data_IF_769341293725
#
_entry.id   IF_769341293725
#
_cell.length_a   1.000
_cell.length_b   1.000
_cell.length_c   1.000
_cell.angle_alpha   90.00
_cell.angle_beta   90.00
_cell.angle_gamma   90.00
#
_symmetry.space_group_name_H-M   'P 1'
#
loop_
_entity.id
_entity.type
_entity.pdbx_description
1 polymer ?
#
# COMPACT_ATOMS: atom_id res chain seq x y z
N UNK A 1 -55.43 6.60 16.64
CA UNK A 1 -54.82 5.40 16.94
C UNK A 1 -52.92 5.61 16.66
N UNK A 2 -52.63 6.30 17.35
CA UNK A 2 -51.32 6.49 17.48
C UNK A 2 -49.88 5.50 17.42
N UNK A 3 -49.38 5.04 16.79
CA UNK A 3 -48.11 3.75 16.77
C UNK A 3 -46.85 4.28 17.63
N UNK A 4 -46.31 3.29 17.78
CA UNK A 4 -44.97 3.78 18.63
C UNK A 4 -43.65 3.98 17.36
N UNK A 5 -43.50 5.02 18.07
CA UNK A 5 -42.19 5.56 17.39
C UNK A 5 -41.05 5.05 17.83
N UNK A 6 -40.08 3.97 17.76
CA UNK A 6 -39.09 2.70 17.77
C UNK A 6 -37.80 4.26 17.97
N UNK A 7 -37.62 4.80 19.01
CA UNK A 7 -36.22 5.76 19.35
C UNK A 7 -35.15 4.70 19.63
N UNK A 8 -33.88 4.94 18.46
CA UNK A 8 -32.98 4.77 18.76
C UNK A 8 -32.12 5.31 19.48
N UNK A 9 -31.64 4.47 20.55
CA UNK A 9 -30.41 5.30 21.67
C UNK A 9 -29.34 5.03 20.90
N UNK A 10 -28.79 6.37 21.07
CA UNK A 10 -27.16 6.20 20.69
C UNK A 10 -26.51 5.42 21.56
N UNK A 11 -26.20 4.15 21.65
CA UNK A 11 -24.79 3.53 22.31
C UNK A 11 -23.92 3.86 22.48
N UNK A 12 -24.18 5.21 23.31
CA UNK A 12 -22.61 5.91 23.77
C UNK A 12 -21.65 4.54 24.49
N UNK A 13 -21.03 3.76 24.45
CA UNK A 13 -19.84 2.93 24.88
C UNK A 13 -18.93 4.06 24.73
N UNK A 14 -18.56 4.20 26.36
CA UNK A 14 -17.25 5.01 26.57
C UNK A 14 -16.16 3.41 26.58
N UNK A 15 -15.27 3.82 25.52
CA UNK A 15 -14.42 2.77 25.09
C UNK A 15 -13.23 3.84 26.25
N UNK A 16 -12.92 3.21 27.36
CA UNK A 16 -11.97 4.10 28.24
C UNK A 16 -10.55 4.73 27.81
N UNK A 17 -10.71 5.66 27.14
CA UNK A 17 -9.15 6.89 27.43
C UNK A 17 -8.21 6.16 28.35
N UNK A 18 -7.63 5.20 27.70
CA UNK A 18 -6.27 5.22 28.61
C UNK A 18 -5.61 6.34 27.38
N UNK A 19 -5.27 7.62 27.94
CA UNK A 19 -4.49 8.26 27.46
C UNK A 19 -3.26 8.03 28.41
N UNK A 20 -2.38 7.13 28.29
CA UNK A 20 -0.60 6.48 28.45
C UNK A 20 0.38 7.96 28.04
N UNK A 21 0.37 9.23 28.53
CA UNK A 21 0.92 9.88 27.69
C UNK A 21 2.21 9.51 28.43
N UNK A 22 2.99 9.36 27.26
CA UNK A 22 4.90 9.20 27.12
C UNK A 22 4.56 9.22 25.20
N UNK A 23 4.86 10.10 24.93
CA UNK A 23 5.53 9.76 23.47
C UNK A 23 5.61 11.74 23.14
N UNK A 24 6.68 12.07 23.37
CA UNK A 24 7.15 13.64 22.69
C UNK A 24 7.82 13.65 21.76
N UNK A 25 7.46 12.80 20.81
CA UNK A 25 7.73 12.64 19.22
C UNK A 25 6.65 13.35 18.53
N UNK A 26 6.58 13.85 17.49
CA UNK A 26 5.92 14.26 16.52
C UNK A 26 5.73 13.11 15.57
N UNK A 27 6.12 12.34 15.57
CA UNK A 27 5.87 11.57 14.81
C UNK A 27 4.39 10.61 14.27
N UNK A 28 3.92 9.73 13.54
CA UNK A 28 2.58 8.86 13.38
C UNK A 28 2.96 7.95 14.72
N UNK A 29 1.81 7.51 15.13
CA UNK A 29 1.26 6.46 16.42
C UNK A 29 2.11 4.98 15.55
N UNK A 30 3.01 4.84 16.65
CA UNK A 30 3.76 3.19 16.25
C UNK A 30 2.47 1.99 16.47
N UNK A 31 2.67 1.25 15.84
CA UNK A 31 1.96 0.17 15.82
C UNK A 31 2.24 -1.21 16.15
N UNK A 32 1.49 -2.09 16.08
CA UNK A 32 2.32 -3.59 16.47
C UNK A 32 2.94 -4.06 15.16
N UNK A 33 3.80 -4.70 14.90
CA UNK A 33 4.25 -5.84 13.74
C UNK A 33 3.17 -6.55 13.53
N UNK A 34 3.22 -7.24 12.30
CA UNK A 34 2.72 -8.75 12.05
C UNK A 34 2.64 -9.42 12.59
N UNK A 35 2.24 -10.17 12.93
CA UNK A 35 1.95 -11.23 13.55
C UNK A 35 2.93 -12.50 12.30
N UNK A 36 3.01 -13.69 13.24
CA UNK A 36 3.54 -14.96 12.37
C UNK A 36 2.92 -15.30 11.21
N UNK A 37 1.37 -15.34 11.86
CA UNK A 37 0.07 -15.32 10.64
C UNK A 37 -0.51 -14.58 10.59
N UNK A 38 -1.21 -14.12 9.18
CA UNK A 38 -2.42 -13.27 9.16
C UNK A 38 -3.87 -13.56 9.88
N UNK A 39 -4.38 -12.99 10.90
CA UNK A 39 -5.63 -13.40 11.34
C UNK A 39 -6.49 -13.74 10.71
N UNK A 40 -7.14 -13.08 9.46
CA UNK A 40 -8.14 -13.79 8.26
C UNK A 40 -7.46 -14.28 7.08
N UNK A 41 -7.73 -15.20 6.57
CA UNK A 41 -7.10 -16.17 5.39
C UNK A 41 -8.40 -16.13 4.75
N UNK A 42 -8.14 -16.48 2.93
CA UNK A 42 -9.10 -17.02 2.34
C UNK A 42 -7.86 -18.13 1.34
N UNK A 43 -8.22 -19.22 2.15
CA UNK A 43 -7.48 -20.19 1.46
C UNK A 43 -7.59 -20.64 0.09
N UNK A 44 -6.74 -20.71 -0.61
CA UNK A 44 -6.90 -21.09 -2.51
C UNK A 44 -6.73 -20.28 -2.69
N UNK A 45 -7.42 -18.66 -2.18
CA UNK A 45 -7.39 -18.07 -3.13
C UNK A 45 -6.49 -17.22 -4.18
N UNK A 46 -5.20 -17.54 -4.14
CA UNK A 46 -4.72 -17.47 -4.94
C UNK A 46 -3.03 -18.42 -5.46
N UNK A 47 -4.21 -19.98 -5.25
CA UNK A 47 -3.53 -21.37 -5.71
C UNK A 47 -3.28 -20.91 -7.19
N UNK A 48 -2.13 -21.33 -7.31
CA UNK A 48 -1.42 -21.51 -8.79
C UNK A 48 -1.10 -20.47 -9.53
N UNK A 49 -1.50 -19.20 -8.81
CA UNK A 49 -0.81 -17.44 -9.05
C UNK A 49 -0.06 -17.33 -9.20
N UNK A 50 1.08 -16.87 -9.58
CA UNK A 50 2.13 -15.57 -9.62
C UNK A 50 2.28 -14.39 -9.35
N UNK A 51 2.46 -13.88 -8.15
CA UNK A 51 2.14 -12.74 -7.47
C UNK A 51 3.73 -11.63 -7.43
N UNK A 52 3.53 -10.76 -7.92
CA UNK A 52 4.88 -9.39 -8.19
C UNK A 52 4.49 -8.66 -6.59
N UNK A 53 4.99 -8.75 -5.95
CA UNK A 53 4.95 -7.62 -4.71
C UNK A 53 6.34 -6.60 -4.41
N UNK A 54 6.03 -5.38 -4.50
CA UNK A 54 6.82 -4.30 -4.55
C UNK A 54 6.92 -3.77 -3.37
N UNK A 55 8.14 -3.22 -2.86
CA UNK A 55 7.99 -2.69 -1.95
C UNK A 55 8.03 -3.17 -0.29
N UNK A 56 8.23 -4.69 -0.62
CA UNK A 56 7.61 -6.05 0.39
C UNK A 56 8.71 -6.22 1.41
N UNK A 57 9.73 -5.26 1.64
CA UNK A 57 10.52 -5.87 2.90
C UNK A 57 10.00 -5.52 4.18
N UNK A 58 8.94 -4.25 4.71
CA UNK A 58 8.29 -4.14 5.66
C UNK A 58 6.56 -3.21 5.42
N UNK A 59 5.78 -3.35 6.09
CA UNK A 59 4.74 -2.25 6.19
C UNK A 59 3.72 -2.95 5.55
N UNK A 60 2.97 -2.65 4.46
CA UNK A 60 1.78 -2.84 3.95
C UNK A 60 2.03 -3.77 2.74
N UNK A 61 3.33 -3.79 2.05
CA UNK A 61 3.60 -4.35 1.14
C UNK A 61 4.56 -6.31 1.91
N UNK A 62 5.19 -6.06 3.15
CA UNK A 62 5.38 -7.46 3.78
C UNK A 62 3.88 -7.97 4.22
N UNK A 63 2.60 -7.11 5.11
CA UNK A 63 0.90 -7.49 5.02
C UNK A 63 1.05 -8.38 4.00
N UNK A 64 1.07 -7.83 3.31
CA UNK A 64 0.22 -8.39 1.75
C UNK A 64 1.01 -9.41 1.14
N UNK A 65 2.42 -9.30 1.13
CA UNK A 65 2.94 -10.74 1.38
C UNK A 65 2.55 -11.96 1.77
N UNK A 66 2.68 -11.42 3.11
CA UNK A 66 2.25 -12.37 4.01
C UNK A 66 1.03 -13.17 4.01
N UNK A 67 -0.10 -12.26 3.76
CA UNK A 67 -1.22 -12.78 3.16
C UNK A 67 -1.43 -13.92 2.02
N UNK A 68 -0.82 -13.33 0.86
CA UNK A 68 -1.35 -13.89 -0.37
C UNK A 68 -0.12 -15.33 -0.02
N UNK A 69 1.14 -15.29 0.68
CA UNK A 69 2.10 -16.67 0.86
C UNK A 69 1.08 -17.71 1.82
N UNK A 70 0.10 -17.21 2.52
CA UNK A 70 -0.84 -18.12 3.29
C UNK A 70 -2.19 -18.13 2.81
N UNK A 71 -2.63 -17.76 1.76
CA UNK A 71 -3.47 -17.91 0.76
C UNK A 71 -3.16 -18.64 -0.96
N UNK A 72 -1.96 -19.47 -0.01
CA UNK A 72 -1.45 -20.62 -1.24
C UNK A 72 -0.74 -19.53 -2.84
N UNK A 73 -0.41 -18.63 -3.09
CA UNK A 73 0.09 -17.96 -4.19
C UNK A 73 1.43 -18.15 -3.80
N UNK A 74 2.34 -17.97 -5.11
CA UNK A 74 3.74 -18.08 -5.36
C UNK A 74 3.94 -16.85 -5.85
N UNK A 75 4.84 -16.13 -4.70
CA UNK A 75 5.60 -14.77 -4.47
C UNK A 75 6.79 -14.28 -5.05
N UNK A 76 6.90 -13.12 -5.89
CA UNK A 76 8.10 -12.77 -6.32
C UNK A 76 8.06 -11.52 -5.17
N UNK A 77 9.01 -11.12 -4.03
CA UNK A 77 9.25 -10.30 -3.38
C UNK A 77 10.11 -9.20 -3.97
N UNK A 78 9.71 -7.88 -4.15
CA UNK A 78 10.72 -6.97 -4.60
C UNK A 78 10.80 -5.96 -3.60
N UNK A 79 12.15 -5.40 -3.59
CA UNK A 79 12.46 -4.24 -2.55
C UNK A 79 13.84 -3.62 -2.83
N UNK A 80 14.07 -2.48 -2.75
CA UNK A 80 15.61 -2.06 -3.26
C UNK A 80 16.40 -2.65 -1.87
N UNK A 81 15.67 -2.82 -0.25
CA UNK A 81 16.72 -3.48 0.93
C UNK A 81 16.63 -4.89 0.61
N UNK A 82 18.12 -5.05 1.27
CA UNK A 82 18.12 -6.71 1.26
C UNK A 82 17.30 -7.35 2.21
N UNK A 83 16.70 -6.27 3.29
CA UNK A 83 16.02 -7.03 4.29
C UNK A 83 14.47 -8.02 3.38
N UNK A 84 14.09 -7.63 2.09
CA UNK A 84 13.36 -8.69 1.30
C UNK A 84 13.16 -10.01 1.41
N UNK A 85 14.91 -10.24 1.41
CA UNK A 85 15.41 -11.79 1.86
C UNK A 85 14.97 -12.79 2.70
N UNK A 86 15.12 -11.72 4.16
CA UNK A 86 14.69 -12.09 5.29
C UNK A 86 13.12 -12.48 5.75
N UNK A 87 12.17 -11.40 4.99
CA UNK A 87 10.78 -11.49 4.42
C UNK A 87 10.56 -13.24 3.82
N UNK A 88 11.30 -13.06 2.67
CA UNK A 88 10.44 -14.38 2.04
C UNK A 88 11.27 -15.79 2.14
N UNK A 89 12.79 -16.05 3.01
CA UNK A 89 12.72 -16.93 4.23
C UNK A 89 11.77 -17.03 5.36
N UNK A 90 10.97 -15.92 5.95
CA UNK A 90 10.31 -16.52 6.80
C UNK A 90 9.20 -16.93 6.13
N UNK A 91 8.78 -17.01 5.20
CA UNK A 91 7.32 -17.08 4.38
C UNK A 91 7.11 -18.15 3.77
N UNK A 92 8.74 -19.08 3.78
CA UNK A 92 9.22 -19.76 2.63
C UNK A 92 7.85 -20.92 2.73
N UNK A 93 7.49 -21.53 4.13
CA UNK A 93 6.45 -22.44 4.60
C UNK A 93 5.05 -22.16 4.58
N UNK A 94 4.78 -20.72 4.53
CA UNK A 94 4.06 -20.11 4.89
C UNK A 94 2.49 -21.27 4.16
N UNK A 95 2.64 -21.50 2.98
CA UNK A 95 1.57 -22.32 2.07
C UNK A 95 1.75 -23.03 0.72
N UNK A 96 1.41 -23.15 0.15
CA UNK A 96 1.71 -23.83 -1.38
C UNK A 96 2.75 -23.96 -2.00
N UNK A 97 2.21 -22.16 -2.02
CA UNK A 97 3.48 -21.36 -3.30
C UNK A 97 4.67 -21.09 -3.07
N UNK A 98 5.45 -20.95 -4.52
CA UNK A 98 6.67 -20.71 -4.27
C UNK A 98 7.24 -19.47 -3.77
N UNK A 99 7.91 -18.75 -2.89
CA UNK A 99 8.01 -17.59 -2.29
C UNK A 99 9.62 -17.24 -2.81
N UNK A 100 9.93 -15.99 -3.38
CA UNK A 100 10.92 -15.61 -4.12
C UNK A 100 11.44 -14.00 -3.53
N UNK A 101 12.68 -13.40 -3.66
CA UNK A 101 12.73 -12.44 -3.75
C UNK A 101 13.93 -11.49 -4.56
N UNK A 102 14.17 -10.62 -4.76
CA UNK A 102 14.84 -9.79 -5.65
C UNK A 102 15.06 -8.19 -5.11
N UNK A 103 16.52 -7.80 -5.37
CA UNK A 103 17.13 -6.60 -4.98
C UNK A 103 16.59 -6.02 -6.34
N UNK A 104 15.70 -4.67 -6.69
CA UNK A 104 15.64 -3.86 -7.40
C UNK A 104 15.29 -2.58 -7.39
N UNK A 105 15.98 -1.11 -7.57
CA UNK A 105 15.74 0.00 -7.54
C UNK A 105 14.33 0.47 -8.32
N UNK A 106 13.30 0.73 -7.97
CA UNK A 106 12.50 1.19 -8.74
C UNK A 106 12.22 2.23 -8.75
N UNK A 107 12.43 3.09 -8.68
CA UNK A 107 12.86 4.39 -9.31
C UNK A 107 13.49 4.58 -10.63
N UNK A 108 14.13 3.76 -10.71
CA UNK A 108 14.27 3.39 -12.50
C UNK A 108 13.13 2.57 -13.13
N UNK A 109 13.40 2.73 -14.37
CA UNK A 109 12.80 2.12 -15.01
C UNK A 109 13.94 0.32 -15.47
N UNK A 110 15.08 0.51 -15.62
CA UNK A 110 15.64 -0.65 -15.73
C UNK A 110 15.68 -1.70 -14.32
N UNK A 111 15.41 -1.30 -13.19
CA UNK A 111 15.02 -1.49 -12.03
C UNK A 111 13.66 -2.71 -12.34
N UNK A 112 12.66 -2.12 -13.07
CA UNK A 112 11.33 -2.41 -13.14
C UNK A 112 11.43 -3.27 -13.95
N UNK A 113 12.13 -3.48 -14.78
CA UNK A 113 12.42 -4.28 -16.11
C UNK A 113 13.32 -5.27 -15.49
N UNK A 114 14.39 -5.48 -14.50
CA UNK A 114 14.90 -6.50 -13.95
C UNK A 114 14.02 -7.41 -12.90
N UNK A 115 13.13 -6.44 -12.49
CA UNK A 115 11.82 -7.14 -11.23
C UNK A 115 10.84 -8.17 -12.20
N UNK A 116 10.62 -7.42 -13.33
CA UNK A 116 9.58 -8.17 -13.84
C UNK A 116 10.02 -9.68 -14.60
N UNK A 117 11.94 -9.36 -15.57
CA UNK A 117 12.47 -10.47 -15.92
C UNK A 117 12.74 -11.30 -14.79
N UNK A 118 13.11 -11.22 -13.88
CA UNK A 118 12.97 -11.95 -12.46
C UNK A 118 11.68 -12.85 -12.31
N UNK A 119 10.59 -12.13 -12.26
CA UNK A 119 9.38 -12.67 -11.84
C UNK A 119 8.97 -13.94 -13.17
N UNK A 120 9.21 -13.50 -14.14
CA UNK A 120 9.27 -14.67 -15.67
C UNK A 120 9.78 -15.54 -15.56
N UNK A 121 11.35 -15.72 -14.86
CA UNK A 121 12.13 -16.37 -14.66
C UNK A 121 12.39 -17.23 -13.54
N UNK A 122 11.59 -16.94 -12.14
CA UNK A 122 11.68 -17.80 -11.44
C UNK A 122 10.00 -18.05 -11.01
N UNK A 123 8.89 -17.46 -11.10
CA UNK A 123 7.63 -17.98 -11.38
C UNK A 123 7.03 -18.65 -11.96
N UNK A 124 6.29 -19.75 -12.33
CA UNK A 124 5.47 -20.31 -13.17
C UNK A 124 4.69 -19.59 -14.25
N UNK A 125 4.05 -18.63 -13.54
CA UNK A 125 3.10 -17.75 -14.33
C UNK A 125 3.25 -16.05 -13.82
N UNK A 126 2.79 -15.57 -14.50
CA UNK A 126 2.74 -14.13 -13.21
C UNK A 126 1.66 -13.20 -14.19
N UNK A 127 0.66 -13.17 -12.94
CA UNK A 127 -0.82 -12.90 -13.03
C UNK A 127 -1.07 -11.62 -12.71
N UNK A 128 -0.59 -11.28 -11.41
CA UNK A 128 -0.73 -10.20 -10.48
C UNK A 128 0.14 -9.49 -10.38
N UNK A 129 0.22 -7.99 -9.87
CA UNK A 129 1.61 -7.63 -9.69
C UNK A 129 1.14 -6.09 -9.24
N UNK A 130 1.10 -6.34 -7.30
CA UNK A 130 1.14 -4.92 -6.43
C UNK A 130 2.12 -4.41 -6.40
N UNK A 131 1.77 -3.08 -6.88
CA UNK A 131 2.63 -1.60 -7.16
C UNK A 131 2.96 -0.84 -5.63
N UNK A 132 3.35 -1.46 -4.43
CA UNK A 132 3.10 -0.92 -3.26
C UNK A 132 4.16 0.33 -2.88
N UNK A 133 5.51 0.33 -3.88
CA UNK A 133 6.47 1.02 -2.87
C UNK A 133 6.10 3.03 -3.55
N UNK A 134 6.45 3.55 -2.51
CA UNK A 134 6.24 5.13 -2.19
C UNK A 134 6.06 5.08 -1.03
N UNK A 135 5.59 6.22 -0.38
CA UNK A 135 5.63 7.13 1.27
C UNK A 135 6.30 8.10 1.09
N UNK A 136 5.82 9.57 1.99
CA UNK A 136 6.71 10.96 1.74
C UNK A 136 8.04 10.37 2.76
N UNK A 137 8.57 11.27 2.15
CA UNK A 137 9.92 11.29 1.99
C UNK A 137 10.34 12.69 3.54
N UNK A 138 9.58 13.91 2.70
CA UNK A 138 9.30 15.31 3.67
C UNK A 138 7.71 15.64 3.94
N UNK A 139 7.92 16.50 5.28
CA UNK A 139 6.42 16.57 5.72
C UNK A 139 6.76 17.92 6.17
N UNK A 140 6.73 19.04 5.05
CA UNK A 140 6.30 20.53 5.59
C UNK A 140 5.47 21.29 4.80
N UNK A 141 5.01 22.74 5.19
CA UNK A 141 4.67 23.51 3.91
C UNK A 141 5.32 23.80 2.19
N UNK A 142 4.07 23.62 1.59
CA UNK A 142 4.58 23.45 0.09
C UNK A 142 5.95 24.39 0.20
N UNK A 143 5.33 25.80 0.16
CA UNK A 143 6.86 26.76 0.22
C UNK A 143 7.99 27.01 1.17
N UNK A 144 8.23 25.60 1.95
CA UNK A 144 9.64 24.99 2.03
C UNK A 144 10.40 24.27 1.76
N UNK A 145 9.59 23.89 0.87
CA UNK A 145 10.42 22.51 -0.49
C UNK A 145 11.00 23.26 -1.07
N UNK A 146 12.71 22.40 -0.93
CA UNK A 146 13.73 22.59 -2.19
C UNK A 146 13.22 22.09 -3.31
N UNK A 147 13.97 22.46 -4.84
CA UNK A 147 13.30 21.89 -5.78
C UNK A 147 13.32 20.47 -5.79
N UNK A 148 14.99 20.20 -5.34
CA UNK A 148 15.68 18.87 -5.60
C UNK A 148 14.47 17.63 -4.59
N UNK A 149 13.92 18.64 -3.09
CA UNK A 149 12.89 17.45 -2.56
C UNK A 149 11.46 17.45 -3.21
N UNK A 150 11.64 18.30 -4.08
CA UNK A 150 10.14 17.87 -4.70
C UNK A 150 10.40 17.03 -5.67
N UNK A 151 11.15 16.89 -6.59
CA UNK A 151 11.67 16.23 -7.43
C UNK A 151 11.75 14.65 -6.82
N UNK A 152 12.35 14.64 -5.34
CA UNK A 152 12.69 13.05 -5.19
C UNK A 152 11.42 12.69 -4.58
N UNK A 153 10.47 13.35 -4.01
CA UNK A 153 9.36 13.03 -3.63
C UNK A 153 8.48 12.34 -4.94
N UNK A 154 8.20 13.06 -5.98
CA UNK A 154 7.93 12.69 -7.12
C UNK A 154 8.60 11.22 -7.79
N UNK A 155 9.80 11.20 -7.73
CA UNK A 155 10.78 9.86 -8.41
C UNK A 155 10.28 8.69 -7.16
N UNK A 156 10.45 9.15 -5.67
CA UNK A 156 10.14 8.15 -4.68
C UNK A 156 8.76 7.30 -5.38
N UNK A 157 7.77 8.10 -5.15
CA UNK A 157 6.05 8.12 -4.88
C UNK A 157 5.14 7.79 -6.14
N UNK A 158 5.64 8.39 -6.90
CA UNK A 158 4.94 8.40 -8.23
C UNK A 158 5.88 7.42 -9.76
N UNK A 159 6.89 8.13 -10.16
CA UNK A 159 7.86 6.52 -10.90
C UNK A 159 7.94 5.49 -10.54
N UNK A 160 8.00 4.44 -9.49
CA UNK A 160 7.73 3.11 -9.25
C UNK A 160 6.72 2.31 -9.75
N UNK A 161 5.42 3.63 -9.78
CA UNK A 161 4.21 2.44 -10.14
C UNK A 161 4.18 3.14 -11.54
N UNK A 162 4.17 4.22 -12.20
CA UNK A 162 4.75 4.22 -13.65
C UNK A 162 5.89 3.15 -14.59
N UNK A 163 7.04 2.78 -13.73
CA UNK A 163 7.98 1.96 -14.46
C UNK A 163 7.43 0.03 -14.15
N UNK A 164 6.96 0.32 -12.91
CA UNK A 164 6.19 -1.13 -12.42
C UNK A 164 4.97 -1.22 -13.92
N UNK A 165 4.14 -0.54 -13.43
CA UNK A 165 2.97 -0.65 -14.96
C UNK A 165 3.71 -0.60 -16.38
N UNK A 166 4.07 -0.31 -16.41
CA UNK A 166 5.20 -0.38 -17.90
C UNK A 166 5.70 -1.37 -17.87
N UNK A 167 6.35 -1.87 -17.45
CA UNK A 167 7.56 -3.26 -17.21
C UNK A 167 6.58 -4.34 -16.97
N UNK A 168 5.13 -4.76 -16.65
CA UNK A 168 4.25 -5.40 -16.47
C UNK A 168 3.86 -6.01 -17.09
N UNK A 169 3.06 -4.48 -18.23
CA UNK A 169 2.10 -4.63 -19.02
C UNK A 169 2.63 -5.71 -20.50
N UNK A 170 3.61 -5.87 -20.68
CA UNK A 170 4.53 -7.41 -22.11
C UNK A 170 4.07 -8.53 -21.54
N UNK A 171 4.51 -8.94 -20.32
CA UNK A 171 4.83 -10.18 -19.58
C UNK A 171 3.13 -10.26 -19.28
N UNK A 172 1.78 -9.45 -18.81
CA UNK A 172 0.22 -9.79 -18.28
C UNK A 172 -0.44 -9.69 -19.98
N UNK A 173 0.32 -9.32 -20.51
CA UNK A 173 -0.20 -9.85 -22.19
C UNK A 173 0.33 -11.10 -22.84
N UNK A 174 1.30 -11.27 -22.54
CA UNK A 174 1.78 -12.10 -23.00
C UNK A 174 1.24 -13.49 -22.20
N UNK A 175 0.89 -13.21 -21.39
CA UNK A 175 0.08 -14.24 -20.59
C UNK A 175 -1.78 -14.45 -20.57
N UNK A 176 -1.92 -13.37 -21.66
CA UNK A 176 -3.38 -13.82 -21.66
C UNK A 176 -4.48 -12.59 -20.54
N UNK A 177 -3.83 -11.81 -19.48
CA UNK A 177 -4.11 -11.13 -19.11
C UNK A 177 -3.78 -11.04 -17.59
N UNK A 178 -4.48 -10.50 -16.49
CA UNK A 178 -4.09 -10.31 -15.17
C UNK A 178 -4.60 -9.65 -14.40
N UNK A 179 -3.77 -8.49 -13.52
CA UNK A 179 -4.34 -7.87 -12.34
C UNK A 179 -3.16 -6.85 -11.62
N UNK A 180 -3.23 -5.72 -12.27
CA UNK A 180 -2.24 -4.63 -11.48
C UNK A 180 -2.83 -4.09 -10.56
N UNK A 181 -2.70 -4.27 -8.91
CA UNK A 181 -2.95 -3.62 -8.04
C UNK A 181 -1.98 -2.45 -7.69
N UNK A 182 -2.68 -1.25 -7.77
CA UNK A 182 -1.64 0.23 -7.45
C UNK A 182 -2.38 0.32 -6.07
N UNK A 183 -0.87 0.62 -5.01
CA UNK A 183 -1.33 0.99 -3.91
C UNK A 183 -0.77 2.51 -3.90
N UNK A 184 -2.25 3.61 -3.86
CA UNK A 184 -2.03 4.65 -3.94
C UNK A 184 -2.10 5.49 -2.14
N UNK A 185 -2.66 6.14 -1.94
CA UNK A 185 -3.11 6.87 -0.66
C UNK A 185 -3.89 7.96 -0.61
N UNK A 186 -5.49 7.83 0.68
CA UNK A 186 -6.17 9.54 0.43
C UNK A 186 -5.58 10.52 0.98
N UNK A 187 -4.06 10.61 0.96
CA UNK A 187 -2.73 11.73 1.34
C UNK A 187 -3.29 12.48 0.01
N UNK A 188 -4.23 12.18 -1.25
CA UNK A 188 -4.30 13.59 -2.25
C UNK A 188 -4.66 14.65 -1.61
N UNK A 189 -4.74 14.81 -0.35
CA UNK A 189 -5.59 16.65 -0.15
C UNK A 189 -4.74 16.62 1.09
N UNK A 190 -3.71 15.70 1.69
CA UNK A 190 -3.03 15.94 2.39
C UNK A 190 -2.00 16.93 3.00
N UNK A 191 -2.25 17.55 4.06
CA UNK A 191 -1.43 19.21 4.45
C UNK A 191 -0.24 18.80 4.71
N UNK A 192 1.05 19.72 4.12
CA UNK A 192 2.73 19.35 4.50
C UNK A 192 3.17 18.52 3.46
N UNK A 193 2.48 17.38 2.31
CA UNK A 193 2.99 16.76 1.48
C UNK A 193 2.77 16.80 0.59
N UNK A 194 2.82 17.77 -0.12
CA UNK A 194 1.88 18.26 -1.52
C UNK A 194 2.95 17.82 -2.57
N UNK A 195 3.87 17.72 -2.56
CA UNK A 195 4.83 16.57 -3.75
C UNK A 195 4.10 14.85 -3.58
N UNK A 196 3.57 14.62 -2.46
CA UNK A 196 3.63 13.11 -2.15
C UNK A 196 1.99 12.70 -2.47
N UNK A 197 1.60 13.73 -2.28
CA UNK A 197 -0.34 14.16 -2.42
C UNK A 197 -0.57 14.39 -4.01
N UNK A 198 0.70 14.94 -4.64
CA UNK A 198 0.58 14.91 -6.54
C UNK A 198 0.68 13.55 -6.75
N UNK A 199 1.93 13.33 -6.26
CA UNK A 199 2.54 11.65 -6.35
C UNK A 199 0.70 10.89 -6.99
N UNK A 200 0.35 10.76 -5.26
CA UNK A 200 -0.71 9.75 -5.13
C UNK A 200 -1.84 9.96 -6.22
N UNK A 201 -2.47 11.44 -6.31
CA UNK A 201 -2.81 11.71 -7.81
C UNK A 201 -2.61 11.02 -8.68
N UNK A 202 -1.53 11.42 -8.91
CA UNK A 202 -0.83 10.58 -10.81
C UNK A 202 -1.43 9.31 -10.39
N UNK A 203 -1.08 8.43 -9.31
CA UNK A 203 -1.49 6.91 -9.56
C UNK A 203 -2.88 6.60 -9.67
N UNK A 204 -3.87 7.56 -8.92
CA UNK A 204 -5.46 7.44 -9.50
C UNK A 204 -5.74 7.71 -10.83
N UNK A 205 -4.84 8.65 -11.32
CA UNK A 205 -5.00 8.98 -12.94
C UNK A 205 -4.42 7.98 -13.67
N UNK A 206 -3.19 7.22 -13.17
CA UNK A 206 -2.58 6.34 -14.07
C UNK A 206 -3.66 5.09 -14.25
N UNK A 207 -3.85 4.96 -12.88
CA UNK A 207 -4.66 3.90 -12.81
C UNK A 207 -6.43 3.73 -13.28
N UNK A 208 -7.04 4.76 -13.58
CA UNK A 208 -8.01 5.24 -14.17
C UNK A 208 -8.10 4.79 -15.70
N UNK A 209 -6.65 5.76 -16.14
CA UNK A 209 -6.30 5.74 -17.78
C UNK A 209 -5.73 4.53 -18.05
N UNK A 210 -5.09 3.83 -17.47
CA UNK A 210 -4.69 2.54 -17.75
C UNK A 210 -5.47 1.46 -17.64
N UNK A 211 -6.37 1.36 -16.98
CA UNK A 211 -7.61 0.50 -17.16
C UNK A 211 -8.41 0.29 -18.78
N UNK A 212 -8.45 1.31 -18.78
CA UNK A 212 -9.22 1.56 -20.38
C UNK A 212 -8.05 1.19 -21.55
N UNK A 213 -6.77 1.20 -21.76
CA UNK A 213 -6.19 0.44 -22.53
C UNK A 213 -5.90 -0.96 -21.79
N UNK A 214 -5.91 -0.99 -20.89
CA UNK A 214 -5.59 -2.60 -20.40
C UNK A 214 -6.69 -3.86 -20.63
N UNK A 215 -8.08 -2.90 -20.71
CA UNK A 215 -9.26 -3.67 -20.86
C UNK A 215 -9.27 -5.04 -21.91
N UNK A 216 -8.87 -4.15 -23.10
CA UNK A 216 -8.54 -5.39 -24.59
C UNK A 216 -7.79 -6.29 -24.29
N UNK A 217 -6.82 -6.23 -23.19
CA UNK A 217 -5.56 -7.65 -23.16
C UNK A 217 -5.95 -8.54 -22.10
N UNK A 218 -7.46 -8.46 -21.00
CA UNK A 218 -7.89 -8.78 -20.00
C UNK A 218 -7.09 -8.51 -18.74
N UNK A 219 -6.75 -7.62 -19.05
CA UNK A 219 -5.93 -6.72 -17.96
C UNK A 219 -6.98 -5.83 -16.81
N UNK A 220 -7.04 -5.94 -15.69
CA UNK A 220 -7.52 -5.31 -14.84
C UNK A 220 -6.70 -4.00 -14.25
N UNK A 221 -6.65 -3.05 -14.10
CA UNK A 221 -6.31 -2.07 -13.31
C UNK A 221 -6.97 -1.41 -12.16
N UNK A 222 -6.48 -1.46 -10.96
CA UNK A 222 -7.39 -0.97 -9.89
C UNK A 222 -6.41 -0.54 -8.68
N UNK A 223 -6.78 0.22 -7.59
CA UNK A 223 -5.68 0.61 -7.00
C UNK A 223 -6.35 0.76 -5.63
N UNK A 224 -5.87 0.56 -3.94
CA UNK A 224 -6.39 0.95 -2.76
C UNK A 224 -5.86 2.37 -2.63
N UNK A 225 -6.39 2.78 -1.98
CA UNK A 225 -5.84 4.39 -1.53
C UNK A 225 -5.54 4.26 0.46
N UNK A 226 -4.66 3.89 0.80
CA UNK A 226 -4.71 3.81 2.57
C UNK A 226 -4.02 4.94 3.21
N UNK A 227 -5.15 4.83 3.95
CA UNK A 227 -5.01 6.31 5.14
C UNK A 227 -3.87 5.78 6.19
N UNK A 228 -4.11 6.52 7.56
CA UNK A 228 -3.16 6.53 8.66
C UNK A 228 -3.21 5.05 8.55
N UNK A 229 -1.82 4.70 8.98
CA UNK A 229 -1.85 3.12 9.52
C UNK A 229 -0.81 2.85 10.18
N UNK A 230 -1.04 2.19 11.47
CA UNK A 230 -0.41 1.82 12.26
C UNK A 230 0.65 0.78 11.49
N UNK A 231 2.10 1.13 12.00
CA UNK A 231 2.66 0.12 11.72
C UNK A 231 4.35 0.32 12.85
N UNK A 232 4.84 -0.61 12.99
CA UNK A 232 6.14 -0.63 13.54
C UNK A 232 7.00 -0.04 13.12
N UNK A 233 8.38 0.39 13.87
CA UNK A 233 9.02 1.74 13.56
C UNK A 233 10.29 0.98 12.16
N UNK A 234 9.98 1.87 11.37
CA UNK A 234 10.61 1.48 9.74
C UNK A 234 11.97 0.88 9.98
N UNK A 235 12.14 -0.10 9.78
CA UNK A 235 14.15 -0.51 9.70
C UNK A 235 14.72 0.20 8.65
N UNK A 236 14.24 0.42 7.78
CA UNK A 236 14.42 1.35 6.53
C UNK A 236 13.61 2.14 6.34
N UNK A 237 14.55 3.76 6.77
CA UNK A 237 13.92 4.70 6.85
C UNK A 237 13.39 5.33 5.16
N UNK A 238 12.76 6.35 5.13
CA UNK A 238 12.54 6.78 3.88
C UNK A 238 12.86 8.10 3.64
N UNK A 239 13.03 9.37 4.64
CA UNK A 239 13.71 10.33 4.65
C UNK A 239 14.39 10.42 6.17
N UNK A 240 14.66 12.11 6.30
CA UNK A 240 14.62 12.30 7.66
C UNK A 240 14.06 12.30 8.55
N UNK A 241 14.11 12.41 10.04
CA UNK A 241 12.99 12.30 11.26
C UNK A 241 13.02 13.76 11.26
N UNK A 242 11.09 14.36 11.45
CA UNK A 242 11.16 15.73 11.80
C UNK A 242 12.51 15.93 13.28
N UNK A 243 13.05 17.06 12.86
CA UNK A 243 14.60 17.88 13.94
C UNK A 243 13.89 19.14 14.29
N UNK A 244 13.67 19.09 15.49
CA UNK A 244 13.12 20.76 15.57
C UNK A 244 11.60 20.95 15.92
N UNK A 245 11.50 22.10 16.35
CA UNK A 245 10.14 22.33 17.31
C UNK A 245 9.71 22.74 15.32
N UNK A 246 9.32 23.32 14.44
CA UNK A 246 9.11 23.66 13.32
C UNK A 246 8.32 22.09 12.29
N UNK A 247 9.35 21.71 12.76
CA UNK A 247 9.08 20.11 11.86
C UNK A 247 8.09 19.15 12.50
N UNK A 248 8.41 19.36 13.75
CA UNK A 248 7.45 18.44 14.67
C UNK A 248 6.03 19.21 14.45
N UNK A 249 5.75 19.98 14.50
CA UNK A 249 4.75 20.89 14.71
C UNK A 249 4.22 20.79 13.08
N UNK A 250 5.12 20.54 12.20
CA UNK A 250 4.57 20.78 10.57
C UNK A 250 3.78 19.03 10.38
N UNK A 251 4.68 17.82 10.91
CA UNK A 251 4.42 16.39 11.14
C UNK A 251 2.77 16.03 11.95
N UNK A 252 3.34 17.12 13.15
CA UNK A 252 1.63 17.05 14.42
C UNK A 252 0.69 17.41 13.42
N UNK A 253 0.87 18.15 12.35
CA UNK A 253 -0.63 19.02 11.40
C UNK A 253 -1.15 17.32 10.55
N UNK A 254 -0.31 16.71 10.10
CA UNK A 254 -0.59 15.56 9.55
C UNK A 254 -1.15 14.72 9.90
N UNK A 255 -0.79 14.37 11.48
CA UNK A 255 -1.75 13.20 12.37
C UNK A 255 -2.64 13.54 12.45
N UNK A 256 -2.89 15.22 12.84
CA UNK A 256 -4.19 15.55 13.73
C UNK A 256 -5.38 15.90 12.01
N UNK A 257 -4.92 16.03 11.01
CA UNK A 257 -5.57 15.79 9.86
C UNK A 257 -5.88 14.51 9.48
N UNK A 258 -5.13 13.50 9.66
CA UNK A 258 -5.29 12.20 9.45
C UNK A 258 -6.44 11.68 10.69
N UNK A 259 -6.90 11.83 11.80
CA UNK A 259 -7.27 11.33 13.15
C UNK A 259 -8.72 12.27 12.78
N UNK A 260 -9.04 13.46 12.41
CA UNK A 260 -10.22 14.32 12.02
C UNK A 260 -10.89 13.59 10.63
N UNK A 261 -10.40 13.61 9.39
CA UNK A 261 -10.73 12.78 8.45
C UNK A 261 -10.80 12.00 8.47
N UNK A 262 -10.92 10.91 8.91
CA UNK A 262 -11.66 8.90 9.64
C UNK A 262 -12.36 9.58 10.52
N UNK A 263 -13.57 9.07 9.28
CA UNK A 263 -14.97 9.11 10.13
C UNK A 263 -15.13 8.06 11.45
N UNK A 264 -14.20 7.07 11.24
CA UNK A 264 -13.71 5.74 12.56
C UNK A 264 -12.66 6.64 13.84
N UNK A 265 -12.00 7.49 13.48
CA UNK A 265 -11.97 8.40 14.88
C UNK A 265 -10.20 7.60 14.87
N UNK A 266 -9.55 6.52 13.99
CA UNK A 266 -8.68 5.86 14.27
C UNK A 266 -7.71 5.36 13.64
N UNK A 267 -6.43 5.03 13.17
CA UNK A 267 -5.33 4.83 12.68
C UNK A 267 -6.16 3.47 12.55
N UNK A 268 -6.01 2.77 10.53
CA UNK A 268 -5.96 1.45 10.54
C UNK A 268 -4.47 0.76 10.54
N UNK A 269 -4.67 -1.23 10.77
CA UNK A 269 -4.07 -2.30 10.87
C UNK A 269 -3.12 -1.88 9.31
N UNK A 270 -2.12 -2.66 9.54
CA UNK A 270 -1.65 -3.46 8.46
C UNK A 270 -2.27 -4.25 7.93
N UNK A 271 -2.81 -5.31 8.41
CA UNK A 271 -4.30 -6.33 8.07
C UNK A 271 -5.61 -5.63 7.33
N UNK A 272 -5.78 -4.58 8.17
CA UNK A 272 -6.81 -3.66 7.07
C UNK A 272 -6.37 -3.33 6.23
N UNK A 273 -5.48 -2.73 5.95
CA UNK A 273 -4.90 -2.88 4.65
C UNK A 273 -4.30 -3.49 3.62
N UNK A 274 -4.23 -4.82 3.89
CA UNK A 274 -3.70 -5.91 3.57
C UNK A 274 -4.90 -6.76 2.37
N UNK A 275 -5.93 -6.69 3.10
CA UNK A 275 -6.99 -7.28 2.92
C UNK A 275 -7.70 -6.75 1.48
N UNK A 276 -8.29 -5.72 2.05
CA UNK A 276 -8.66 -4.80 0.32
C UNK A 276 -8.03 -4.93 -0.81
N UNK A 277 -6.44 -4.96 -0.88
CA UNK A 277 -5.32 -5.04 -1.39
C UNK A 277 -5.59 -6.78 -2.47
N UNK A 278 -5.41 -7.58 -1.14
CA UNK A 278 -5.67 -9.01 -1.77
C UNK A 278 -6.72 -9.26 -2.34
N UNK A 279 -8.65 -8.79 -1.99
CA UNK A 279 -9.20 -8.74 -2.59
C UNK A 279 -9.51 -8.49 -3.79
N UNK A 280 -9.01 -7.38 -4.31
CA UNK A 280 -8.57 -6.65 -5.35
C UNK A 280 -7.90 -7.21 -6.39
N UNK A 281 -7.00 -7.61 -6.17
CA UNK A 281 -5.70 -8.80 -6.68
C UNK A 281 -6.69 -10.00 -6.87
N UNK A 282 -7.59 -10.66 -6.11
CA UNK A 282 -8.49 -11.66 -6.55
C UNK A 282 -9.34 -11.91 -7.52
N UNK A 283 -9.77 -13.33 -8.01
CA UNK A 283 -10.76 -13.24 -9.01
C UNK A 283 -12.23 -12.99 -8.62
N UNK A 284 -12.46 -12.92 -6.97
CA UNK A 284 -13.82 -12.14 -6.40
C UNK A 284 -13.90 -10.88 -6.71
N UNK A 285 -12.38 -10.25 -7.57
CA UNK A 285 -13.04 -8.82 -7.82
C UNK A 285 -12.94 -8.46 -9.14
N UNK A 286 -13.24 -10.24 -10.29
CA UNK A 286 -13.19 -10.10 -11.95
C UNK A 286 -13.72 -8.82 -12.54
N UNK A 287 -15.21 -8.19 -11.49
CA UNK A 287 -15.66 -7.11 -12.40
C UNK A 287 -15.30 -5.68 -11.71
N UNK A 288 -14.36 -5.27 -11.19
CA UNK A 288 -14.04 -4.22 -10.67
C UNK A 288 -12.46 -3.86 -11.66
N UNK A 289 -12.62 -2.89 -12.18
CA UNK A 289 -11.38 -2.12 -12.82
C UNK A 289 -11.67 -0.44 -13.25
N UNK A 290 -10.98 0.10 -13.15
CA UNK A 290 -10.50 1.65 -13.07
C UNK A 290 -10.81 2.38 -11.91
N UNK A 291 -11.20 1.29 -10.95
CA UNK A 291 -11.32 1.66 -9.44
C UNK A 291 -9.96 2.18 -8.79
N UNK A 292 -10.35 3.36 -8.05
CA UNK A 292 -9.20 3.68 -6.47
C UNK A 292 -10.85 3.35 -5.59
N UNK A 293 -9.99 2.46 -4.72
CA UNK A 293 -10.45 2.17 -3.24
C UNK A 293 -10.20 2.66 -1.93
N UNK A 294 -11.10 3.52 -1.49
CA UNK A 294 -10.37 4.31 -0.15
C UNK A 294 -10.30 3.42 1.20
N UNK A 295 -9.08 3.00 1.61
CA UNK A 295 -8.93 2.14 2.87
C UNK A 295 -8.50 3.07 3.90
N UNK A 296 -9.32 3.81 4.53
CA UNK A 296 -9.21 5.16 5.35
C UNK A 296 -10.17 4.92 6.37
N UNK A 297 -10.83 3.98 6.68
CA UNK A 297 -11.98 4.76 8.13
C UNK A 297 -13.46 5.47 7.59
N UNK A 298 -13.17 6.04 6.29
CA UNK A 298 -14.20 6.57 5.94
C UNK A 298 -13.92 8.05 5.15
N UNK A 299 -12.58 8.22 5.20
CA UNK A 299 -11.88 9.18 4.42
C UNK A 299 -11.92 8.68 2.66
N UNK A 300 -12.36 9.85 1.97
CA UNK A 300 -11.96 9.79 1.19
C UNK A 300 -11.00 10.53 0.28
N UNK A 301 -9.96 11.08 0.45
CA UNK A 301 -8.79 11.66 0.43
C UNK A 301 -9.87 13.45 0.71
#
# INVERSE_FOLDING_TARGET
MSGPVIGLKKATKSVGGGRSGDGTGAGAPVGADIGDRPRLITPERFFGQGVVITGAAQGIGRAVAQRIAHEDGSVLLVDRSELVHEVAESLADAGAGTIRSVTADLETFEGAAEAMAAAAGQLKSVDIVINNVGGTIWAKPYEHYAPEEIEKEIRRSLFPTLWMCRAAMPVLIENGGGTIVNVSSVATRGVNRAPYAASKGGVNALTSALALEAAEHNIRVVATAPGGTLAPKRRVARGPSPEGEHEEAWYRRIVDQTVDSTVMGRYGTLEEQAGPICFLASEEASYITGSVLPVAGGDQG
#
